data_IF_293370181598
#
_entry.id   IF_293370181598
#
_cell.length_a   1.000
_cell.length_b   1.000
_cell.length_c   1.000
_cell.angle_alpha   90.00
_cell.angle_beta   90.00
_cell.angle_gamma   90.00
#
_symmetry.space_group_name_H-M   'P 1'
#
loop_
_entity.id
_entity.type
_entity.pdbx_description
1 polymer ?
#
# COMPACT_ATOMS: atom_id res chain seq x y z
N UNK A 1 7.19 15.26 -2.47
CA UNK A 1 6.49 14.76 -3.67
C UNK A 1 4.92 15.31 -2.18
N UNK A 2 4.40 14.24 -1.79
CA UNK A 2 3.34 14.54 -0.98
C UNK A 2 3.17 15.62 -0.28
N UNK A 3 4.18 16.35 0.31
CA UNK A 3 4.01 17.78 1.32
C UNK A 3 4.67 18.99 0.47
N UNK A 4 5.16 18.56 -0.91
CA UNK A 4 5.12 19.56 -1.84
C UNK A 4 4.09 19.77 -2.86
N UNK A 5 3.14 18.97 -3.56
CA UNK A 5 2.31 18.74 -4.57
C UNK A 5 1.09 20.25 -4.51
N UNK A 6 0.99 20.39 -2.75
CA UNK A 6 -0.11 21.49 -2.70
C UNK A 6 0.72 23.22 -2.89
N UNK A 7 2.11 22.73 -2.48
CA UNK A 7 2.78 24.28 -2.38
C UNK A 7 2.54 25.03 -3.77
N UNK A 8 2.08 26.21 -4.08
CA UNK A 8 2.44 26.81 -5.74
C UNK A 8 3.73 27.85 -6.08
N UNK A 9 4.51 27.87 -4.66
CA UNK A 9 5.74 28.54 -4.59
C UNK A 9 6.44 27.12 -5.03
N UNK A 10 6.33 26.03 -5.11
CA UNK A 10 7.30 25.22 -5.81
C UNK A 10 6.94 24.77 -7.00
N UNK A 11 8.42 24.10 -7.82
CA UNK A 11 7.85 23.84 -9.30
C UNK A 11 6.62 24.87 -10.34
N UNK A 12 6.73 26.05 -9.96
CA UNK A 12 5.73 26.83 -10.70
C UNK A 12 5.52 26.73 -12.72
N UNK A 13 6.82 25.82 -12.75
CA UNK A 13 6.56 25.37 -14.29
C UNK A 13 5.85 24.47 -14.54
N UNK A 14 5.29 23.73 -13.62
CA UNK A 14 4.42 22.65 -14.30
C UNK A 14 2.73 23.62 -14.84
N UNK A 15 2.93 24.48 -13.90
CA UNK A 15 1.33 25.46 -14.64
C UNK A 15 1.62 25.41 -16.10
N UNK A 16 2.78 25.82 -16.67
CA UNK A 16 2.27 25.90 -18.27
C UNK A 16 1.97 24.46 -18.81
N UNK A 17 1.94 22.96 -17.90
CA UNK A 17 1.98 21.88 -18.44
C UNK A 17 0.49 21.84 -18.00
N UNK A 18 -0.25 22.67 -17.47
CA UNK A 18 -1.63 22.72 -17.30
C UNK A 18 -1.70 21.95 -15.99
N UNK A 19 -0.85 21.72 -14.74
CA UNK A 19 -0.96 21.08 -13.60
C UNK A 19 -1.89 22.33 -12.42
N UNK A 20 -2.25 21.90 -11.78
CA UNK A 20 -2.98 22.63 -10.60
C UNK A 20 -2.04 21.47 -9.38
N UNK A 21 -1.83 22.83 -8.08
CA UNK A 21 -1.48 22.44 -6.98
C UNK A 21 -2.51 21.32 -6.26
N UNK A 22 -1.87 20.57 -5.84
CA UNK A 22 -3.06 19.29 -5.27
C UNK A 22 -2.74 18.83 -3.80
N UNK A 23 -3.24 18.87 -2.48
CA UNK A 23 -2.98 18.08 -1.34
C UNK A 23 -3.63 16.90 -1.14
N UNK A 24 -2.86 16.09 -1.49
CA UNK A 24 -3.34 14.58 -0.96
C UNK A 24 -3.79 14.28 0.77
N UNK A 25 -5.08 14.10 1.04
CA UNK A 25 -5.12 14.20 2.74
C UNK A 25 -4.48 13.19 3.52
N UNK A 26 -4.05 11.91 2.93
CA UNK A 26 -3.58 10.65 3.96
C UNK A 26 -2.35 10.23 3.10
N UNK A 27 -1.29 9.99 3.53
CA UNK A 27 -0.69 9.09 3.07
C UNK A 27 -0.28 7.51 3.91
N UNK A 28 -0.31 6.46 2.76
CA UNK A 28 0.18 5.48 3.50
C UNK A 28 1.14 4.90 2.72
N UNK A 29 1.82 4.12 3.29
CA UNK A 29 2.95 2.91 3.41
C UNK A 29 2.39 1.41 3.21
N UNK A 30 2.79 0.65 2.10
CA UNK A 30 2.48 -0.84 1.96
C UNK A 30 3.13 -1.49 2.97
N UNK A 31 2.81 -2.12 3.80
CA UNK A 31 3.71 -3.02 4.82
C UNK A 31 3.52 -4.37 4.65
N UNK A 32 4.26 -5.57 4.65
CA UNK A 32 3.92 -6.74 4.81
C UNK A 32 4.04 -7.10 6.76
N UNK A 33 3.31 -7.54 7.18
CA UNK A 33 3.11 -8.08 8.50
C UNK A 33 4.60 -9.19 8.68
N UNK A 34 5.04 -8.82 10.16
CA UNK A 34 6.54 -9.47 10.45
C UNK A 34 6.00 -11.31 10.73
N UNK A 35 4.52 -11.14 10.97
CA UNK A 35 4.14 -12.68 10.85
C UNK A 35 4.38 -13.59 10.03
N UNK A 36 3.72 -12.71 8.60
CA UNK A 36 4.07 -13.03 7.25
C UNK A 36 5.70 -13.73 7.19
N UNK A 37 6.25 -12.70 6.92
CA UNK A 37 7.78 -12.76 6.96
C UNK A 37 8.36 -14.24 7.17
N UNK A 38 8.23 -14.21 8.53
CA UNK A 38 8.39 -15.56 9.67
C UNK A 38 8.13 -16.61 9.27
N UNK A 39 6.89 -16.56 8.93
CA UNK A 39 6.19 -17.82 7.94
C UNK A 39 6.93 -18.15 7.02
N UNK A 40 6.68 -17.44 6.22
CA UNK A 40 7.49 -17.51 4.72
C UNK A 40 8.92 -17.81 4.88
N UNK A 41 9.67 -17.28 5.85
CA UNK A 41 11.40 -17.66 5.70
C UNK A 41 11.82 -16.78 4.32
N UNK A 42 10.94 -15.78 4.08
CA UNK A 42 11.65 -14.16 3.45
C UNK A 42 12.67 -14.01 4.41
N UNK A 43 13.66 -13.05 3.38
CA UNK A 43 14.62 -12.33 4.44
C UNK A 43 15.04 -10.91 4.89
N UNK A 44 13.35 -10.32 4.39
CA UNK A 44 13.23 -9.10 4.84
C UNK A 44 12.63 -8.61 5.96
N UNK A 45 12.65 -7.64 6.78
CA UNK A 45 11.98 -6.84 7.80
C UNK A 45 10.68 -6.71 7.35
N UNK A 46 9.74 -7.94 8.22
CA UNK A 46 8.07 -7.52 8.32
C UNK A 46 7.67 -5.79 9.22
N UNK A 47 6.37 -5.38 9.13
CA UNK A 47 6.37 -4.75 9.96
C UNK A 47 5.63 -5.08 11.17
N UNK A 48 5.63 -5.05 12.21
CA UNK A 48 5.25 -4.86 13.45
C UNK A 48 3.54 -5.09 13.57
N UNK A 49 3.10 -6.14 14.52
CA UNK A 49 1.72 -5.52 14.10
C UNK A 49 0.59 -4.69 14.88
N UNK A 50 1.55 -4.09 15.95
CA UNK A 50 0.91 -2.70 16.15
C UNK A 50 1.73 -1.37 15.84
N UNK A 51 2.51 -1.47 14.70
CA UNK A 51 2.35 -0.26 13.54
C UNK A 51 1.77 -0.72 12.63
N UNK A 52 0.85 -1.37 12.56
CA UNK A 52 -0.25 -1.77 11.17
C UNK A 52 -1.62 -0.72 11.94
N UNK A 53 -1.53 0.25 10.86
CA UNK A 53 -2.57 1.42 10.98
C UNK A 53 -3.80 1.02 10.09
N UNK A 54 -3.98 0.47 9.57
CA UNK A 54 -5.19 -0.38 8.34
C UNK A 54 -4.60 -1.38 7.78
N UNK A 55 -6.16 -2.09 7.63
CA UNK A 55 -6.02 -3.35 7.08
C UNK A 55 -7.24 -3.47 6.63
N UNK A 56 -7.10 -3.88 4.71
CA UNK A 56 -8.36 -3.54 4.18
C UNK A 56 -8.52 -5.60 3.47
N UNK A 57 -9.68 -5.76 4.12
CA UNK A 57 -9.91 -6.88 3.52
C UNK A 57 -10.37 -7.18 1.98
N UNK A 58 -9.55 -7.49 0.82
CA UNK A 58 -9.48 -8.22 -0.69
C UNK A 58 -9.92 -9.18 -1.01
N UNK A 59 -10.41 -9.75 0.14
CA UNK A 59 -10.74 -10.90 -0.15
C UNK A 59 -11.96 -11.58 -1.63
N UNK A 60 -12.37 -10.33 -1.98
CA UNK A 60 -13.46 -10.69 -3.55
C UNK A 60 -12.71 -10.08 -4.77
N UNK A 61 -11.46 -9.45 -4.23
CA UNK A 61 -10.65 -9.09 -5.60
C UNK A 61 -9.74 -10.07 -5.73
N UNK A 62 -9.46 -11.42 -4.85
CA UNK A 62 -7.98 -12.18 -4.63
C UNK A 62 -7.27 -12.68 -6.18
N UNK A 63 -8.87 -13.10 -7.05
CA UNK A 63 -8.04 -13.99 -8.30
C UNK A 63 -7.99 -12.92 -9.12
N UNK A 64 -8.75 -11.51 -9.21
CA UNK A 64 -8.20 -10.45 -9.86
C UNK A 64 -6.86 -9.83 -9.90
N UNK A 65 -5.90 -9.83 -8.79
CA UNK A 65 -4.89 -9.70 -8.15
C UNK A 65 -3.74 -11.03 -8.53
N UNK A 66 -4.01 -12.09 -8.36
CA UNK A 66 -3.75 -13.45 -8.89
C UNK A 66 -3.16 -13.13 -10.43
N UNK A 67 -4.64 -12.85 -10.97
CA UNK A 67 -4.34 -12.78 -12.66
C UNK A 67 -3.35 -11.70 -12.97
N UNK A 68 -3.29 -10.75 -11.99
CA UNK A 68 -2.80 -9.61 -13.11
C UNK A 68 -1.06 -10.02 -12.87
N UNK A 69 -0.81 -11.34 -12.22
CA UNK A 69 0.73 -11.74 -11.72
C UNK A 69 1.17 -12.48 -13.59
N UNK A 70 -0.01 -12.52 -14.43
CA UNK A 70 0.26 -13.13 -15.61
C UNK A 70 0.62 -11.84 -16.94
N UNK A 71 0.67 -10.58 -16.00
CA UNK A 71 1.01 -9.56 -17.35
C UNK A 71 2.46 -9.11 -16.78
N UNK A 72 3.26 -9.87 -15.69
CA UNK A 72 4.14 -9.20 -15.67
C UNK A 72 5.32 -10.34 -16.12
N UNK A 73 5.67 -10.14 -17.41
CA UNK A 73 5.68 -11.20 -18.23
C UNK A 73 7.73 -11.14 -18.50
N UNK A 74 7.97 -10.22 -18.35
CA UNK A 74 9.69 -10.27 -17.82
C UNK A 74 10.12 -10.24 -16.54
N UNK A 75 9.16 -10.44 -15.15
CA UNK A 75 9.50 -11.11 -14.09
C UNK A 75 8.80 -11.92 -13.49
N UNK A 76 8.27 -13.21 -14.75
CA UNK A 76 7.79 -14.24 -14.36
C UNK A 76 8.63 -15.50 -13.71
N UNK A 77 9.43 -15.59 -13.11
CA UNK A 77 10.10 -15.81 -12.40
C UNK A 77 9.96 -15.50 -11.03
N UNK A 78 9.57 -13.92 -10.97
CA UNK A 78 9.75 -13.80 -9.40
C UNK A 78 7.71 -13.91 -8.94
N UNK A 79 7.20 -13.92 -10.22
CA UNK A 79 5.68 -14.01 -10.44
C UNK A 79 5.53 -15.22 -9.31
N UNK A 80 5.63 -15.83 -9.96
CA UNK A 80 5.62 -17.62 -10.10
C UNK A 80 6.53 -18.19 -8.59
N UNK A 81 7.66 -17.33 -7.76
CA UNK A 81 8.30 -17.21 -6.64
C UNK A 81 7.54 -16.70 -5.83
N UNK A 82 6.69 -15.68 -6.08
CA UNK A 82 5.56 -15.38 -4.82
C UNK A 82 4.56 -16.31 -4.79
N UNK A 83 3.70 -16.80 -5.81
CA UNK A 83 2.58 -17.61 -5.82
C UNK A 83 2.96 -18.22 -5.36
N UNK A 84 3.69 -19.29 -5.30
CA UNK A 84 4.24 -20.20 -4.81
C UNK A 84 4.38 -20.20 -3.36
N UNK A 85 4.37 -19.30 -3.15
CA UNK A 85 5.30 -19.11 -1.36
C UNK A 85 3.99 -19.36 -0.31
N UNK A 86 4.32 -20.21 0.45
CA UNK A 86 3.56 -21.16 1.30
C UNK A 86 2.72 -20.10 1.97
N UNK A 87 1.62 -20.01 2.18
CA UNK A 87 0.23 -19.12 3.16
C UNK A 87 0.58 -17.73 2.03
N UNK A 88 0.78 -17.41 0.78
CA UNK A 88 0.64 -16.15 0.24
C UNK A 88 -0.84 -15.70 -0.17
N UNK A 89 -1.95 -16.76 -0.75
CA UNK A 89 -2.32 -16.61 -1.00
C UNK A 89 -3.50 -15.71 0.45
N UNK A 90 -3.71 -16.82 1.61
CA UNK A 90 -3.91 -15.95 2.57
C UNK A 90 -3.53 -14.78 3.14
N UNK A 91 -2.73 -14.69 3.11
CA UNK A 91 -1.81 -13.33 3.12
C UNK A 91 -2.26 -12.34 2.39
N UNK A 92 -2.72 -12.92 1.11
CA UNK A 92 -2.77 -11.78 -0.12
C UNK A 92 -4.43 -11.38 -0.49
N UNK A 93 -5.47 -11.83 0.47
CA UNK A 93 -7.34 -11.78 1.16
C UNK A 93 -6.58 -10.38 1.73
N UNK A 94 -5.41 -9.94 2.37
CA UNK A 94 -5.37 -9.12 3.35
C UNK A 94 -4.45 -7.56 2.85
N UNK A 95 -4.46 -6.59 2.64
CA UNK A 95 -3.63 -5.74 1.76
C UNK A 95 -3.56 -4.51 3.84
N UNK A 96 -1.63 -4.41 3.97
CA UNK A 96 -1.85 -4.20 5.50
C UNK A 96 -0.86 -2.53 5.05
N UNK A 97 -1.27 -1.54 5.85
CA UNK A 97 -0.67 -0.28 5.63
C UNK A 97 -0.07 0.16 6.79
N UNK A 98 1.28 1.16 6.78
CA UNK A 98 1.15 2.40 8.04
C UNK A 98 0.75 3.89 7.45
N UNK A 99 -0.40 4.13 8.20
CA UNK A 99 -0.05 5.81 8.10
C UNK A 99 0.70 6.36 8.32
N UNK A 100 1.56 7.29 7.23
CA UNK A 100 2.42 8.09 7.65
C UNK A 100 2.66 9.01 7.58
N UNK A 101 1.72 9.76 6.99
CA UNK A 101 0.74 11.03 7.32
C UNK A 101 -0.49 11.64 6.69
N UNK A 102 -1.44 12.17 7.58
CA UNK A 102 -2.70 12.96 7.68
C UNK A 102 -2.90 14.28 7.52
N UNK A 103 -4.06 14.52 7.13
CA UNK A 103 -3.97 16.01 7.15
C UNK A 103 -5.53 16.31 7.87
N UNK A 104 -5.43 16.64 8.80
CA UNK A 104 -7.11 16.56 9.69
C UNK A 104 -7.21 15.51 10.98
N UNK A 105 -8.32 15.43 10.91
CA UNK A 105 -9.59 14.15 11.71
C UNK A 105 -8.26 13.26 13.05
N UNK A 106 -9.40 13.21 13.95
CA UNK A 106 -9.43 12.19 14.88
C UNK A 106 -9.30 10.97 13.80
N UNK A 107 -8.76 9.67 14.24
CA UNK A 107 -9.07 8.48 13.63
C UNK A 107 -8.39 7.12 14.66
N UNK A 108 -9.13 6.34 14.24
CA UNK A 108 -9.78 5.09 14.91
C UNK A 108 -8.70 4.29 14.37
N UNK A 109 -8.12 3.54 14.78
CA UNK A 109 -7.20 2.22 14.43
C UNK A 109 -7.10 0.98 14.99
N UNK A 110 -7.65 -0.21 14.33
CA UNK A 110 -6.86 -0.11 12.98
C UNK A 110 -8.25 0.48 11.86
N UNK A 111 -8.10 0.92 10.87
CA UNK A 111 -8.52 1.11 9.80
C UNK A 111 -8.86 0.54 8.70
N UNK A 112 -10.60 0.16 8.11
CA UNK A 112 -11.04 -0.61 7.16
C UNK A 112 -11.43 -0.47 6.09
N UNK A 113 -10.87 0.97 5.96
CA UNK A 113 -11.11 2.26 4.76
C UNK A 113 -9.68 2.91 4.93
N UNK A 114 -9.53 2.76 3.62
CA UNK A 114 -8.33 3.93 3.56
C UNK A 114 -8.90 5.74 3.36
N UNK A 115 -9.98 5.55 2.82
CA UNK A 115 -10.76 7.02 2.70
C UNK A 115 -11.34 6.93 3.76
N UNK A 116 -11.02 6.63 4.95
CA UNK A 116 -12.43 6.67 6.36
C UNK A 116 -11.70 8.16 7.10
N UNK A 117 -12.83 8.71 7.19
CA UNK A 117 -12.81 10.04 7.32
C UNK A 117 -12.45 11.28 6.55
N UNK A 118 -12.34 10.99 5.07
CA UNK A 118 -12.27 12.37 4.18
C UNK A 118 -13.49 12.92 3.35
#
# INVERSE_FOLDING_TARGET
AFDEAGKEELYPFHFEEGLEPWEAKKLYYFGIPETFIKRSGATLHGVPREKITTVIDVSDYLERKIQAFSCHRTQVKDATRILNRPGYREFARKEYFVLASARGGPYTFPEDDLLSGL
#
